data_IF_799380757578
#
_entry.id   IF_799380757578
#
_cell.length_a   1.000
_cell.length_b   1.000
_cell.length_c   1.000
_cell.angle_alpha   90.00
_cell.angle_beta   90.00
_cell.angle_gamma   90.00
#
_symmetry.space_group_name_H-M   'P 1'
#
loop_
_entity.id
_entity.type
_entity.pdbx_description
1 polymer ?
#
# COMPACT_ATOMS: atom_id res chain seq x y z
N UNK A 1 -10.25 1.96 12.18
CA UNK A 1 -10.02 1.57 11.01
C UNK A 1 -8.93 2.60 10.22
N UNK A 2 -7.96 1.96 9.81
CA UNK A 2 -6.59 2.54 9.08
C UNK A 2 -6.45 2.00 7.39
N UNK A 3 -7.93 1.57 6.83
CA UNK A 3 -7.14 0.74 5.97
C UNK A 3 -6.99 0.98 4.23
N UNK A 4 -7.04 2.40 4.77
CA UNK A 4 -6.90 3.52 3.66
C UNK A 4 -5.69 4.73 3.85
N UNK A 5 -5.15 4.24 5.17
CA UNK A 5 -3.93 4.96 5.07
C UNK A 5 -2.85 5.10 4.61
N UNK A 6 -2.02 6.34 4.35
CA UNK A 6 -0.89 6.43 3.23
C UNK A 6 -0.48 5.27 3.23
N UNK A 7 0.28 4.53 4.33
CA UNK A 7 1.52 3.51 4.50
C UNK A 7 0.67 2.38 3.56
N UNK A 8 -0.46 1.53 4.18
CA UNK A 8 -1.33 0.76 3.94
C UNK A 8 -1.41 0.66 2.13
N UNK A 9 -1.43 1.49 1.69
CA UNK A 9 -1.43 2.37 0.11
C UNK A 9 -0.28 1.67 -0.05
N UNK A 10 0.75 2.65 0.19
CA UNK A 10 1.81 2.08 -0.48
C UNK A 10 2.59 0.54 -0.52
N UNK A 11 1.71 -0.04 0.31
CA UNK A 11 2.37 -1.49 0.69
C UNK A 11 1.61 -1.83 -0.43
N UNK A 12 0.07 -1.66 -0.61
CA UNK A 12 -0.63 -2.38 -1.81
C UNK A 12 -0.18 -1.95 -2.90
N UNK A 13 0.13 -0.67 -3.28
CA UNK A 13 0.59 -0.59 -4.77
C UNK A 13 2.06 -1.29 -5.11
N UNK A 14 2.96 -2.13 -4.37
CA UNK A 14 3.83 -2.35 -4.16
C UNK A 14 3.71 -4.05 -4.25
N UNK A 15 2.29 -4.32 -4.51
CA UNK A 15 2.09 -5.77 -4.33
C UNK A 15 2.52 -6.67 -6.02
N UNK A 16 2.61 -5.67 -6.59
CA UNK A 16 2.83 -6.39 -8.05
C UNK A 16 4.38 -6.58 -8.67
N UNK A 17 5.47 -5.82 -7.53
CA UNK A 17 6.46 -5.34 -7.99
C UNK A 17 7.23 -4.33 -7.59
N UNK A 18 8.33 -4.22 -7.71
CA UNK A 18 8.59 -2.74 -7.58
C UNK A 18 8.47 -1.77 -8.31
N UNK A 19 8.39 -0.48 -7.31
CA UNK A 19 7.65 0.62 -8.08
C UNK A 19 8.77 1.79 -7.41
N UNK A 20 9.06 3.11 -7.93
CA UNK A 20 9.10 4.44 -7.60
C UNK A 20 8.23 5.36 -6.78
N UNK A 21 8.54 6.45 -6.84
CA UNK A 21 7.23 6.87 -6.14
C UNK A 21 6.29 7.77 -6.82
N UNK A 22 6.64 8.25 -8.16
CA UNK A 22 5.94 8.62 -9.34
C UNK A 22 4.81 7.12 -9.25
N UNK A 23 5.55 6.27 -9.77
CA UNK A 23 4.76 4.84 -10.41
C UNK A 23 3.48 4.55 -8.80
N UNK A 24 4.04 4.41 -7.90
CA UNK A 24 3.17 4.24 -6.43
C UNK A 24 2.09 5.09 -6.69
N UNK A 25 2.33 6.03 -6.45
CA UNK A 25 1.32 6.65 -6.81
C UNK A 25 0.09 7.23 -7.90
N UNK A 26 0.49 7.05 -9.06
CA UNK A 26 -0.10 6.68 -9.79
C UNK A 26 -1.24 5.05 -9.64
N UNK A 27 -0.24 4.34 -9.03
CA UNK A 27 -1.10 3.02 -8.63
C UNK A 27 -1.87 3.12 -7.73
N UNK A 28 -2.20 4.32 -6.63
CA UNK A 28 -2.49 4.73 -5.19
C UNK A 28 -3.77 4.82 -6.34
N UNK A 29 -3.47 5.84 -7.27
CA UNK A 29 -4.72 6.55 -7.95
C UNK A 29 -5.73 5.49 -8.29
N UNK A 30 -5.06 4.38 -9.39
CA UNK A 30 -5.99 3.79 -9.71
C UNK A 30 -6.83 2.96 -8.50
N UNK A 31 -6.15 2.73 -7.49
CA UNK A 31 -7.03 2.07 -6.24
C UNK A 31 -8.04 2.64 -5.92
N UNK A 32 -7.86 4.14 -5.68
CA UNK A 32 -8.90 4.80 -5.08
C UNK A 32 -9.47 5.78 -5.46
N UNK A 33 -9.11 6.37 -6.47
CA UNK A 33 -9.80 7.31 -7.14
C UNK A 33 -8.81 8.87 -6.77
N UNK A 34 -7.90 8.95 -5.90
CA UNK A 34 -6.86 9.72 -5.13
C UNK A 34 -5.72 9.42 -5.70
N UNK A 35 -4.76 10.74 -5.52
CA UNK A 35 -3.45 10.50 -5.39
C UNK A 35 -3.11 10.91 -3.52
N UNK A 36 -1.96 10.53 -3.51
CA UNK A 36 -1.34 11.09 -2.18
C UNK A 36 -0.51 12.58 -2.29
N UNK A 37 -0.54 13.34 -1.18
CA UNK A 37 0.28 14.81 -1.09
C UNK A 37 1.84 14.12 -1.05
N UNK A 38 2.48 14.98 -1.93
CA UNK A 38 4.15 14.67 -1.46
C UNK A 38 4.28 14.13 -0.19
N UNK A 39 4.16 14.89 0.74
CA UNK A 39 4.33 14.69 2.07
C UNK A 39 4.03 12.83 2.92
N UNK A 40 2.38 13.06 2.38
CA UNK A 40 1.93 11.39 2.86
C UNK A 40 2.32 10.63 2.32
N UNK A 41 3.26 10.88 0.81
CA UNK A 41 3.39 9.41 0.31
C UNK A 41 5.47 9.46 0.03
N UNK A 42 6.06 10.49 0.88
CA UNK A 42 7.50 10.17 1.31
C UNK A 42 7.38 10.27 1.94
N UNK A 43 6.29 10.30 3.39
CA UNK A 43 6.79 10.03 5.30
C UNK A 43 6.36 8.95 4.88
N UNK A 44 4.91 7.90 3.99
CA UNK A 44 4.90 7.01 4.52
C UNK A 44 5.75 5.86 3.97
N UNK A 45 6.13 6.33 2.71
CA UNK A 45 7.65 5.70 2.29
C UNK A 45 9.34 5.53 3.46
N UNK A 46 9.19 7.00 3.93
CA UNK A 46 10.39 6.78 5.09
C UNK A 46 10.07 5.65 6.52
N UNK A 47 8.43 5.89 6.70
CA UNK A 47 8.25 4.94 7.56
C UNK A 47 8.34 3.66 7.55
N UNK A 48 8.15 3.04 6.52
CA UNK A 48 8.38 1.65 5.72
C UNK A 48 9.20 1.10 5.82
N UNK A 49 9.94 2.01 5.36
CA UNK A 49 11.89 1.45 5.11
C UNK A 49 11.91 1.37 6.77
N UNK A 50 11.81 2.57 7.71
CA UNK A 50 12.30 2.08 9.08
C UNK A 50 11.74 1.14 9.80
N UNK A 51 10.66 0.40 9.41
CA UNK A 51 10.20 -0.74 9.98
C UNK A 51 10.39 -2.18 8.80
N UNK A 52 11.28 -1.85 7.64
CA UNK A 52 11.65 -3.11 6.80
C UNK A 52 10.63 -3.91 6.65
N UNK A 53 9.93 -3.00 6.34
CA UNK A 53 8.50 -3.59 4.83
C UNK A 53 8.82 -3.11 3.86
N UNK A 54 9.47 -2.10 3.42
CA UNK A 54 9.92 -2.14 1.73
C UNK A 54 11.42 -1.64 2.55
N UNK A 55 12.02 -2.44 0.83
CA UNK A 55 13.92 -1.92 1.01
C UNK A 55 13.49 -1.42 -0.85
N UNK A 56 15.03 -0.79 -0.54
CA UNK A 56 15.46 -0.26 -1.85
C UNK A 56 16.18 -1.34 -2.78
N UNK A 57 15.52 -1.46 -4.22
CA UNK A 57 16.23 -2.08 -4.91
C UNK A 57 17.34 -1.70 -5.75
N UNK A 58 18.21 -2.60 -5.70
CA UNK A 58 19.29 -2.16 -6.59
C UNK A 58 19.60 -1.77 -7.94
N UNK A 59 19.70 -0.53 -8.11
CA UNK A 59 19.14 0.02 -9.83
C UNK A 59 20.43 0.68 -10.27
N UNK A 60 20.84 0.82 -11.51
CA UNK A 60 21.07 1.47 -12.28
C UNK A 60 20.83 2.98 -12.64
N UNK A 61 20.98 4.03 -12.10
CA UNK A 61 20.57 5.50 -12.90
C UNK A 61 19.85 6.41 -11.24
N UNK A 62 19.24 7.40 -11.73
CA UNK A 62 18.60 7.71 -10.54
C UNK A 62 16.97 7.81 -9.38
N UNK A 63 16.65 6.82 -10.65
CA UNK A 63 15.83 6.43 -9.82
C UNK A 63 15.78 4.75 -8.91
N UNK A 64 15.24 5.21 -7.95
CA UNK A 64 15.21 4.32 -7.35
C UNK A 64 13.80 3.31 -6.69
N UNK A 65 13.51 2.40 -7.45
CA UNK A 65 12.69 1.68 -7.44
C UNK A 65 13.04 0.83 -5.38
N UNK A 66 11.49 0.92 -4.84
CA UNK A 66 11.43 0.53 -3.49
C UNK A 66 10.35 -1.36 -4.20
N UNK A 67 10.56 -2.55 -2.97
CA UNK A 67 9.77 -3.36 -3.28
C UNK A 67 9.69 -3.62 -2.01
N UNK A 68 8.46 -4.63 -1.80
CA UNK A 68 8.06 -4.76 -0.50
C UNK A 68 9.29 -6.27 0.09
N UNK A 69 9.52 -5.98 0.97
CA UNK A 69 9.85 -7.09 1.64
C UNK A 69 9.25 -8.37 2.06
N UNK A 70 9.85 -9.49 2.72
CA UNK A 70 8.98 -10.66 2.82
C UNK A 70 8.14 -10.17 4.05
N UNK A 71 8.69 -9.24 5.23
CA UNK A 71 7.86 -9.28 6.12
C UNK A 71 6.61 -7.92 5.80
N UNK A 72 7.21 -7.29 4.66
CA UNK A 72 6.05 -6.79 3.95
C UNK A 72 4.73 -7.19 3.39
N UNK A 73 5.05 -8.20 2.82
CA UNK A 73 4.52 -8.85 1.91
C UNK A 73 3.82 -9.57 3.48
N UNK A 74 3.79 -10.04 4.40
CA UNK A 74 3.28 -10.38 5.60
C UNK A 74 1.72 -9.48 6.23
N UNK A 75 2.86 -8.52 6.37
CA UNK A 75 2.10 -7.12 6.56
C UNK A 75 1.10 -6.92 5.99
N UNK A 76 1.20 -6.56 4.58
CA UNK A 76 0.56 -6.25 3.39
C UNK A 76 -1.05 -7.34 3.29
N UNK A 77 -0.23 -8.35 3.37
CA UNK A 77 -1.91 -9.47 3.89
C UNK A 77 -2.39 -9.45 4.86
N UNK A 78 -2.11 -9.51 5.95
CA UNK A 78 -3.11 -8.93 7.30
C UNK A 78 -3.79 -8.15 7.24
N UNK A 79 -3.17 -6.96 6.87
CA UNK A 79 -3.98 -5.80 6.24
C UNK A 79 -4.94 -5.85 5.64
N UNK A 80 -4.64 -6.52 4.52
CA UNK A 80 -5.74 -6.95 3.41
C UNK A 80 -6.94 -7.50 3.81
N UNK A 81 -6.86 -9.04 4.33
CA UNK A 81 -7.74 -9.64 4.80
C UNK A 81 -8.75 -9.12 6.39
N UNK A 82 -8.06 -7.99 6.78
CA UNK A 82 -8.82 -7.32 7.98
C UNK A 82 -9.66 -6.49 7.41
N UNK A 83 -9.46 -5.64 6.04
CA UNK A 83 -10.20 -4.51 5.54
C UNK A 83 -11.52 -5.59 5.07
N UNK A 84 -10.85 -6.72 3.81
CA UNK A 84 -12.10 -7.64 3.80
C UNK A 84 -12.85 -8.15 4.59
N UNK A 85 -12.73 -8.57 5.68
CA UNK A 85 -13.28 -9.04 7.09
C UNK A 85 -14.62 -7.80 7.28
N UNK A 86 -13.86 -6.71 7.49
CA UNK A 86 -14.54 -5.29 7.37
C UNK A 86 -15.31 -5.19 6.59
N UNK A 87 -15.22 -4.94 5.40
CA UNK A 87 -16.15 -4.81 4.27
C UNK A 87 -17.49 -5.72 4.10
N UNK A 88 -16.78 -6.93 4.79
CA UNK A 88 -17.78 -8.31 4.31
C UNK A 88 -18.82 -8.11 5.66
N UNK A 89 -18.37 -7.73 6.50
CA UNK A 89 -19.74 -8.09 7.73
C UNK A 89 -20.55 -6.76 7.64
N UNK A 90 -19.60 -5.97 7.19
CA UNK A 90 -20.34 -4.63 7.15
C UNK A 90 -21.18 -4.59 6.27
N UNK A 91 -21.13 -4.57 5.03
CA UNK A 91 -22.03 -4.99 4.14
C UNK A 91 -23.22 -5.88 4.17
N UNK A 92 -23.17 -6.85 5.46
CA UNK A 92 -23.81 -7.87 5.58
C UNK A 92 -24.85 -7.28 6.43
N UNK A 93 -24.29 -6.79 7.52
CA UNK A 93 -25.42 -5.90 8.32
C UNK A 93 -26.02 -4.66 7.70
N UNK A 94 -25.87 -4.03 6.76
CA UNK A 94 -26.23 -3.02 5.67
C UNK A 94 -27.21 -3.97 5.20
N UNK A 95 -27.52 -5.11 5.18
CA UNK A 95 -28.20 -6.44 4.20
C UNK A 95 -27.40 -5.96 2.27
N UNK A 96 -26.58 -5.94 2.14
CA UNK A 96 -26.21 -5.30 0.73
C UNK A 96 -25.46 -6.83 0.47
N UNK A 97 -25.48 -7.18 -0.38
CA UNK A 97 -24.71 -8.43 -1.36
C UNK A 97 -23.28 -7.75 -1.46
N UNK A 98 -22.09 -8.17 -1.40
CA UNK A 98 -20.85 -8.01 -1.57
C UNK A 98 -20.38 -8.23 -3.23
N UNK A 99 -20.30 -7.48 -4.38
CA UNK A 99 -20.02 -7.66 -5.10
C UNK A 99 -19.18 -8.45 -5.70
#
# INVERSE_FOLDING_TARGET
MQGNDAQTLVLCALADGPLHGYAINTAIEALTGERLGPGSLYGALTRLEAKQLIEPVAEQGRQRPVQLTAEGRQVLERELRAMARVAEVGLRRLGVRPA
#
